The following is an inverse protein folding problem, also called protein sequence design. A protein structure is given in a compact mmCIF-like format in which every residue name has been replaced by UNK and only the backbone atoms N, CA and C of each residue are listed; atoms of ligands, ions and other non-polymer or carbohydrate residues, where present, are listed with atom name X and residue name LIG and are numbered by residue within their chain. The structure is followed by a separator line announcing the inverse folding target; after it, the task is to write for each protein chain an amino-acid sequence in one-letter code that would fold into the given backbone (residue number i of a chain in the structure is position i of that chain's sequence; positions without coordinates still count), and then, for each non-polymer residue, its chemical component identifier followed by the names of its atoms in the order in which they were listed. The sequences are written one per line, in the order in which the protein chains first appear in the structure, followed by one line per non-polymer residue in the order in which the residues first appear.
data_IF_637203883633
#
_entry.id   IF_637203883633
#
_cell.length_a   1.000
_cell.length_b   1.000
_cell.length_c   1.000
_cell.angle_alpha   90.00
_cell.angle_beta   90.00
_cell.angle_gamma   90.00
#
_symmetry.space_group_name_H-M   'P 1'
#
loop_
_entity.id
_entity.type
_entity.pdbx_description
1 polymer ?
#
# COMPACT_ATOMS: atom_id res chain seq x y z
N UNK A 1 -24.71 -19.63 -20.29
CA UNK A 1 -23.49 -20.18 -20.84
C UNK A 1 -22.95 -18.44 -20.64
N UNK A 2 -22.49 -17.88 -19.80
CA UNK A 2 -22.42 -16.25 -19.88
C UNK A 2 -20.68 -16.07 -20.32
N UNK A 3 -20.07 -15.70 -21.68
CA UNK A 3 -19.04 -15.96 -21.80
C UNK A 3 -18.12 -14.01 -20.74
N UNK A 4 -17.22 -14.48 -20.05
CA UNK A 4 -17.49 -13.48 -19.10
C UNK A 4 -16.13 -12.23 -19.84
N UNK A 5 -16.58 -12.10 -21.12
CA UNK A 5 -16.15 -10.76 -21.95
C UNK A 5 -15.47 -9.74 -21.15
N UNK A 6 -14.24 -9.35 -20.83
CA UNK A 6 -13.67 -8.45 -19.56
C UNK A 6 -13.61 -7.79 -21.07
N UNK A 7 -14.18 -6.42 -20.68
CA UNK A 7 -13.87 -5.34 -21.56
C UNK A 7 -12.52 -4.66 -21.32
N UNK A 8 -11.60 -4.00 -22.62
CA UNK A 8 -10.53 -3.57 -22.53
C UNK A 8 -10.12 -3.02 -21.08
N UNK A 9 -10.51 -1.84 -20.76
CA UNK A 9 -10.23 -1.11 -19.56
C UNK A 9 -10.28 -1.90 -18.42
N UNK A 10 -10.73 -3.19 -18.08
CA UNK A 10 -10.71 -3.92 -17.09
C UNK A 10 -9.39 -4.86 -16.97
N UNK A 11 -8.97 -5.30 -18.48
CA UNK A 11 -7.79 -5.53 -18.23
C UNK A 11 -6.62 -4.64 -17.97
N UNK A 12 -6.85 -3.46 -18.56
CA UNK A 12 -5.44 -2.59 -17.96
C UNK A 12 -5.19 -2.24 -16.59
N UNK A 13 -7.00 -2.14 -16.15
CA UNK A 13 -7.12 -2.06 -14.75
C UNK A 13 -6.53 -3.34 -13.64
N UNK A 14 -6.60 -4.23 -14.48
CA UNK A 14 -6.01 -5.62 -13.60
C UNK A 14 -4.39 -5.61 -13.82
N UNK A 15 -4.01 -5.04 -14.74
CA UNK A 15 -2.52 -4.89 -15.10
C UNK A 15 -1.89 -4.49 -14.31
N UNK A 16 -2.24 -3.29 -13.95
CA UNK A 16 -2.01 -1.81 -12.85
C UNK A 16 -2.06 -1.92 -11.75
N UNK A 17 -3.17 -2.78 -11.44
CA UNK A 17 -3.25 -3.14 -9.99
C UNK A 17 -2.12 -4.41 -9.66
N UNK A 18 -2.11 -5.36 -10.20
CA UNK A 18 -0.91 -6.52 -9.90
C UNK A 18 0.42 -5.59 -10.07
N UNK A 19 1.01 -4.94 -10.75
CA UNK A 19 1.73 -3.82 -10.73
C UNK A 19 2.01 -3.11 -10.06
N UNK A 20 1.42 -2.44 -9.78
CA UNK A 20 1.45 -1.64 -8.37
C UNK A 20 1.38 -2.57 -6.98
N UNK A 21 0.95 -3.42 -6.78
CA UNK A 21 0.64 -4.08 -5.72
C UNK A 21 1.54 -4.33 -5.62
N UNK A 22 2.74 -5.44 -6.35
CA UNK A 22 3.92 -5.88 -6.27
C UNK A 22 4.73 -5.25 -6.15
N UNK A 23 4.94 -3.76 -6.96
CA UNK A 23 5.37 -2.61 -6.37
C UNK A 23 5.81 -2.12 -4.95
N UNK A 24 4.55 -2.25 -4.70
CA UNK A 24 4.04 -1.72 -3.06
C UNK A 24 4.40 -2.97 -1.98
N UNK A 25 4.41 -4.14 -2.47
CA UNK A 25 4.75 -5.56 -1.56
C UNK A 25 6.25 -5.20 -1.32
N UNK A 26 7.27 -5.75 -2.54
CA UNK A 26 8.57 -5.40 -2.92
C UNK A 26 9.06 -4.34 -2.13
N UNK A 27 8.49 -2.82 -2.17
CA UNK A 27 9.35 -1.71 -1.76
C UNK A 27 8.85 -2.16 -0.11
N UNK A 28 7.76 -2.50 0.82
CA UNK A 28 7.95 -3.00 2.27
C UNK A 28 8.42 -3.96 2.57
N UNK A 29 8.56 -5.45 1.77
CA UNK A 29 9.54 -6.13 2.15
C UNK A 29 11.06 -5.93 2.21
N UNK A 30 11.38 -5.34 0.83
CA UNK A 30 13.34 -4.65 1.01
C UNK A 30 12.97 -3.49 2.29
N UNK A 31 11.76 -3.08 2.50
CA UNK A 31 11.93 -1.93 3.83
C UNK A 31 12.14 -2.91 4.98
N UNK A 32 11.60 -4.43 5.64
CA UNK A 32 11.49 -4.83 6.15
C UNK A 32 12.67 -5.41 6.32
N UNK A 33 13.08 -6.27 5.64
CA UNK A 33 14.71 -6.90 5.15
C UNK A 33 15.65 -5.22 5.77
N UNK A 34 15.64 -4.65 5.29
CA UNK A 34 16.35 -3.63 5.84
C UNK A 34 16.34 -3.26 7.52
N UNK A 35 15.67 -3.33 7.80
CA UNK A 35 15.40 -3.45 9.30
C UNK A 35 15.75 -4.32 9.74
N UNK A 36 15.64 -5.59 9.33
CA UNK A 36 16.43 -6.93 9.94
C UNK A 36 17.79 -6.91 9.72
N UNK A 37 18.29 -6.31 8.78
CA UNK A 37 19.96 -6.55 8.60
C UNK A 37 20.72 -6.12 9.07
N UNK A 38 20.04 -4.46 8.67
CA UNK A 38 20.57 -2.72 9.08
C UNK A 38 19.96 -2.28 10.22
N UNK A 39 19.69 -3.41 11.28
CA UNK A 39 19.00 -2.96 12.37
C UNK A 39 19.54 -1.43 13.43
N UNK A 40 20.96 -1.61 12.85
CA UNK A 40 21.67 -0.54 13.97
C UNK A 40 21.25 0.88 12.85
N UNK A 41 21.49 0.90 11.31
CA UNK A 41 21.26 2.14 10.93
C UNK A 41 19.99 2.51 10.73
N UNK A 42 18.81 1.99 11.06
CA UNK A 42 17.21 2.10 11.17
C UNK A 42 17.26 2.34 12.07
N UNK A 43 17.86 1.86 13.56
CA UNK A 43 17.87 2.54 14.56
C UNK A 43 18.30 4.05 14.65
N UNK A 44 19.21 4.21 14.02
CA UNK A 44 20.00 6.09 14.67
C UNK A 44 19.16 6.17 13.24
N UNK A 45 18.66 5.75 12.43
CA UNK A 45 17.70 6.93 11.32
C UNK A 45 16.32 7.28 12.59
N UNK A 46 15.99 5.99 13.12
CA UNK A 46 14.58 6.63 14.00
C UNK A 46 15.10 7.18 15.05
N UNK A 47 15.93 7.00 15.36
CA UNK A 47 16.40 8.05 16.87
C UNK A 47 16.71 9.51 16.23
N UNK A 48 17.15 9.57 14.79
CA UNK A 48 17.30 11.26 14.17
C UNK A 48 16.37 11.96 13.88
N UNK A 49 14.79 11.12 13.90
CA UNK A 49 13.54 11.73 13.70
C UNK A 49 12.74 11.55 15.33
N UNK A 50 13.27 11.49 16.71
CA UNK A 50 13.32 11.46 17.68
C UNK A 50 12.18 10.04 18.24
N UNK A 51 12.44 8.78 17.20
CA UNK A 51 11.37 7.96 17.97
C UNK A 51 12.56 6.74 18.83
N UNK A 52 11.80 5.88 19.30
CA UNK A 52 12.23 5.51 20.09
C UNK A 52 12.96 3.84 19.63
N UNK A 53 13.87 3.25 19.89
CA UNK A 53 14.27 1.98 19.38
C UNK A 53 13.36 0.69 18.96
N UNK A 54 12.09 0.38 20.07
CA UNK A 54 11.18 -0.54 20.14
C UNK A 54 10.42 -0.78 19.18
N UNK A 55 10.15 0.65 18.18
CA UNK A 55 9.32 0.53 16.74
C UNK A 55 10.27 -0.23 16.10
N UNK A 56 11.64 -0.25 15.63
CA UNK A 56 12.08 -1.19 14.88
C UNK A 56 11.59 -2.38 14.62
N UNK A 57 11.69 -3.27 15.70
CA UNK A 57 10.67 -4.89 15.51
C UNK A 57 9.10 -4.48 15.36
N UNK A 58 8.65 -3.56 16.19
CA UNK A 58 7.00 -3.40 15.61
C UNK A 58 7.12 -3.14 14.27
N UNK A 59 7.73 -2.39 13.70
CA UNK A 59 7.46 -1.50 12.25
C UNK A 59 7.88 -2.99 11.22
N UNK A 60 8.59 -3.74 11.61
CA UNK A 60 9.30 -4.99 10.56
C UNK A 60 7.95 -5.69 10.52
N UNK A 61 7.38 -6.38 11.74
CA UNK A 61 6.20 -6.95 11.83
C UNK A 61 4.81 -6.45 10.87
N UNK A 62 4.48 -4.75 11.41
CA UNK A 62 3.67 -4.47 11.23
C UNK A 62 3.59 -4.61 9.13
N UNK A 63 4.96 -4.41 8.85
CA UNK A 63 5.26 -3.85 6.93
C UNK A 63 5.22 -5.54 6.78
N UNK A 64 5.71 -6.84 7.38
CA UNK A 64 5.24 -7.87 7.28
C UNK A 64 3.42 -8.36 7.12
N UNK A 65 3.26 -7.96 7.81
CA UNK A 65 1.70 -8.17 8.34
C UNK A 65 0.98 -7.69 7.03
N UNK A 66 1.28 -5.95 6.75
CA UNK A 66 0.48 -5.59 5.76
C UNK A 66 0.94 -6.52 4.35
N UNK A 67 1.61 -6.63 3.51
CA UNK A 67 2.39 -7.47 2.65
C UNK A 67 1.42 -8.89 2.72
N UNK A 68 1.31 -9.10 3.75
CA UNK A 68 0.31 -10.54 3.52
C UNK A 68 -1.25 -10.57 3.37
N UNK A 69 -1.79 -9.41 4.13
CA UNK A 69 -2.83 -8.74 4.00
C UNK A 69 -3.16 -8.05 2.44
N UNK A 70 -2.67 -7.39 2.06
CA UNK A 70 -2.72 -7.09 0.45
C UNK A 70 -2.36 -8.11 -0.55
N UNK A 71 -1.99 -9.06 -0.60
CA UNK A 71 -1.21 -10.21 -1.46
C UNK A 71 -2.22 -11.37 -1.55
N UNK A 72 -3.17 -11.79 -0.28
CA UNK A 72 -3.79 -12.88 0.46
C UNK A 72 -5.40 -12.00 0.27
N UNK A 73 -5.69 -10.89 0.29
CA UNK A 73 -6.93 -10.60 0.03
C UNK A 73 -8.57 -11.16 0.60
N UNK A 74 -7.73 -11.86 1.94
CA UNK A 74 -8.53 -12.87 2.51
C UNK A 74 -10.05 -12.16 2.76
N UNK A 75 -10.65 -10.75 3.08
CA UNK A 75 -11.65 -10.18 2.94
C UNK A 75 -11.46 -8.35 2.41
N UNK A 76 -12.61 -7.85 2.11
CA UNK A 76 -12.96 -6.77 1.69
C UNK A 76 -12.60 -5.67 3.72
N UNK A 77 -12.95 -5.79 4.75
CA UNK A 77 -12.61 -5.05 5.58
C UNK A 77 -10.68 -5.11 5.99
N UNK A 78 -10.87 -6.43 5.78
CA UNK A 78 -8.78 -6.49 6.65
C UNK A 78 -8.15 -6.18 5.06
N UNK A 79 -8.68 -5.92 3.85
CA UNK A 79 -8.04 -5.03 2.66
C UNK A 79 -8.13 -3.98 3.09
N UNK A 80 -8.56 -3.42 3.54
CA UNK A 80 -8.86 -1.70 3.75
C UNK A 80 -8.35 -1.35 4.84
N UNK A 81 -8.54 -2.08 5.59
CA UNK A 81 -7.56 -2.02 7.11
C UNK A 81 -5.50 -1.79 6.83
N UNK A 82 -5.55 -2.97 5.87
CA UNK A 82 -4.45 -3.28 5.68
C UNK A 82 -3.96 -1.69 4.42
N UNK A 83 -4.55 -1.46 4.02
CA UNK A 83 -4.51 -0.24 2.68
C UNK A 83 -4.35 1.36 3.52
N UNK A 84 -5.63 1.26 4.76
CA UNK A 84 -5.49 2.56 5.85
C UNK A 84 -4.40 2.20 6.26
N UNK A 85 -3.90 1.16 7.23
CA UNK A 85 -2.31 1.34 7.72
C UNK A 85 -1.17 1.67 7.02
N UNK A 86 -0.91 1.12 5.82
CA UNK A 86 -0.39 1.76 4.71
C UNK A 86 -0.12 3.15 4.55
N UNK A 87 -1.26 3.34 4.02
CA UNK A 87 -1.34 5.04 3.76
C UNK A 87 -0.97 5.73 5.32
N UNK A 88 -1.31 5.58 6.38
CA UNK A 88 -0.98 6.73 7.41
C UNK A 88 0.96 6.53 7.54
N UNK A 89 0.83 4.81 7.27
CA UNK A 89 2.61 4.46 7.54
C UNK A 89 3.72 5.63 6.41
N UNK A 90 3.38 5.70 5.36
CA UNK A 90 3.49 6.18 3.94
C UNK A 90 4.07 7.57 4.49
N UNK A 91 2.52 8.13 4.68
CA UNK A 91 2.33 9.43 4.91
C UNK A 91 3.21 10.08 5.89
N UNK A 92 3.21 9.37 7.34
CA UNK A 92 4.01 9.72 8.15
C UNK A 92 5.75 9.27 8.00
N UNK A 93 5.84 8.42 7.06
CA UNK A 93 7.40 8.35 6.49
C UNK A 93 7.91 9.51 6.25
N UNK A 94 7.06 9.98 4.71
CA UNK A 94 7.11 11.50 4.33
C UNK A 94 7.34 12.67 5.03
N UNK A 95 6.14 12.71 5.70
CA UNK A 95 6.46 13.63 7.06
C UNK A 95 7.66 13.55 7.95
N UNK A 96 8.03 12.48 8.52
CA UNK A 96 9.23 12.53 8.99
C UNK A 96 10.60 13.03 8.57
N UNK A 97 10.60 12.97 7.16
CA UNK A 97 11.81 12.96 6.45
C UNK A 97 12.23 14.20 6.19
N UNK A 98 10.71 14.77 5.44
CA UNK A 98 10.53 16.41 5.24
C UNK A 98 10.80 17.01 7.10
N UNK A 99 10.01 16.30 8.02
CA UNK A 99 10.69 17.38 8.97
C UNK A 99 12.08 17.75 9.67
N UNK A 100 12.78 16.74 8.95
CA UNK A 100 14.29 16.37 9.47
C UNK A 100 15.08 17.08 8.29
N UNK A 101 14.92 17.91 7.58
CA UNK A 101 15.03 18.40 6.80
C UNK A 101 15.92 17.45 5.28
N UNK A 102 15.16 16.04 5.20
CA UNK A 102 16.24 15.21 4.52
C UNK A 102 15.06 14.59 3.77
N UNK A 103 14.39 15.58 2.12
CA UNK A 103 13.29 15.34 1.46
C UNK A 103 13.87 13.82 0.68
N UNK A 104 15.07 13.71 0.01
CA UNK A 104 15.46 12.40 -0.44
C UNK A 104 15.27 11.54 -0.14
N UNK A 105 14.99 10.96 1.62
CA UNK A 105 14.91 9.96 2.49
C UNK A 105 13.13 9.94 2.47
N UNK A 106 11.89 11.04 2.02
CA UNK A 106 10.95 10.91 1.62
C UNK A 106 10.31 9.92 0.64
N UNK A 107 11.81 9.93 -0.76
CA UNK A 107 11.26 9.21 -2.23
C UNK A 107 10.50 7.90 -2.06
N UNK A 108 10.79 7.03 -1.17
CA UNK A 108 10.70 5.75 -0.75
C UNK A 108 9.05 6.02 -0.66
N UNK A 109 8.92 6.45 0.72
CA UNK A 109 7.41 7.15 0.88
C UNK A 109 6.20 7.46 0.34
N UNK A 110 7.10 8.38 -0.87
CA UNK A 110 6.17 9.05 -2.00
C UNK A 110 5.93 7.94 -3.02
N UNK A 111 6.82 7.23 -3.87
CA UNK A 111 6.71 6.33 -4.44
C UNK A 111 5.79 5.34 -4.04
N UNK A 112 5.77 4.57 -2.58
CA UNK A 112 4.60 3.80 -2.16
C UNK A 112 2.85 4.08 -2.30
N UNK A 113 3.31 5.61 -1.84
CA UNK A 113 1.74 6.27 -1.88
C UNK A 113 1.21 6.29 -3.03
N UNK A 114 1.94 6.56 -4.34
CA UNK A 114 1.57 6.60 -5.42
C UNK A 114 0.97 4.93 -5.94
N UNK A 115 1.84 4.16 -6.12
CA UNK A 115 1.75 2.51 -5.77
C UNK A 115 0.10 2.21 -4.59
N UNK A 116 0.20 2.62 -4.40
CA UNK A 116 -0.79 2.65 -3.19
C UNK A 116 -2.27 2.93 -3.64
N UNK A 117 -2.25 4.09 -3.79
CA UNK A 117 -2.97 5.05 -4.83
C UNK A 117 -3.85 4.09 -5.65
N UNK A 118 -2.46 3.69 -6.57
CA UNK A 118 -3.15 3.33 -8.15
C UNK A 118 -3.36 1.20 -7.68
N UNK A 119 -2.71 0.66 -6.77
CA UNK A 119 -3.50 -0.57 -5.91
C UNK A 119 -5.05 -0.61 -6.25
N UNK A 120 -5.28 0.35 -4.59
CA UNK A 120 -5.82 0.59 -4.06
C UNK A 120 -7.65 1.08 -5.04
N UNK A 121 -7.14 1.95 -6.51
CA UNK A 121 -7.79 2.23 -6.98
C UNK A 121 -8.90 1.10 -7.93
N UNK A 122 -8.03 0.77 -8.68
CA UNK A 122 -7.30 -0.85 -9.56
C UNK A 122 -8.14 -1.96 -8.84
N UNK A 123 -8.17 -2.30 -7.45
CA UNK A 123 -8.26 -3.13 -7.10
C UNK A 123 -9.09 -4.15 -7.23
N UNK A 124 -10.46 -3.43 -7.37
CA UNK A 124 -11.74 -3.73 -7.98
C UNK A 124 -11.92 -4.92 -9.55
N UNK A 125 -10.64 -4.64 -10.19
CA UNK A 125 -10.35 -5.15 -11.31
C UNK A 125 -10.09 -6.61 -11.42
N UNK A 126 -9.33 -6.58 -9.76
CA UNK A 126 -8.76 -7.89 -9.76
C UNK A 126 -10.03 -8.40 -8.57
N UNK A 127 -10.87 -8.43 -8.24
CA UNK A 127 -12.08 -9.18 -7.36
C UNK A 127 -13.14 -9.48 -8.03
N UNK A 128 -13.46 -10.94 -7.71
CA UNK A 128 -14.31 -11.56 -8.19
C UNK A 128 -15.94 -10.93 -7.69
N UNK A 129 -16.19 -10.35 -6.08
CA UNK A 129 -16.79 -9.63 -5.46
C UNK A 129 -16.65 -8.03 -5.52
N UNK A 130 -17.24 -7.16 -5.66
CA UNK A 130 -16.54 -5.90 -5.85
C UNK A 130 -16.46 -5.55 -4.75
N UNK A 131 -15.92 -4.21 -4.27
CA UNK A 131 -15.67 -3.66 -2.48
C UNK A 131 -17.40 -2.77 -2.99
N UNK A 132 -17.72 -2.55 -1.52
CA UNK A 132 -19.05 -1.96 -1.47
C UNK A 132 -18.99 -0.24 -2.26
N UNK A 133 -17.98 0.00 -2.00
CA UNK A 133 -17.18 1.70 -2.84
C UNK A 133 -17.29 1.61 -4.54
N UNK A 134 -16.93 0.05 -4.74
CA UNK A 134 -16.64 0.51 -6.72
C UNK A 134 -18.70 0.39 -6.68
N UNK A 135 -19.74 -0.77 -5.69
CA UNK A 135 -20.64 -0.64 -6.59
C UNK A 135 -21.40 0.80 -6.15
N UNK A 136 -21.01 1.51 -5.08
CA UNK A 136 -22.03 3.10 -4.95
C UNK A 136 -21.18 4.07 -5.88
N UNK A 137 -19.69 3.70 -6.56
CA UNK A 137 -19.23 4.38 -7.65
C UNK A 137 -19.70 4.31 -9.04
N UNK A 138 -20.12 3.40 -9.32
CA UNK A 138 -20.77 2.75 -10.67
C UNK A 138 -22.11 3.55 -10.24
N UNK A 139 -23.18 3.03 -9.77
CA UNK A 139 -24.05 3.30 -8.82
C UNK A 139 -24.30 5.29 -9.51
N UNK A 140 -23.11 6.22 -8.47
CA UNK A 140 -23.27 7.16 -8.30
C UNK A 140 -23.29 7.95 -10.25
N UNK A 141 -22.22 7.13 -10.82
CA UNK A 141 -22.31 7.51 -12.33
C UNK A 141 -23.49 7.32 -13.44
N UNK A 142 -24.20 5.92 -12.86
CA UNK A 142 -25.63 5.43 -13.97
C UNK A 142 -26.83 6.53 -13.74
N UNK A 143 -26.38 7.48 -12.34
CA UNK A 143 -27.76 8.03 -11.78
C UNK A 143 -27.35 9.52 -12.56
N UNK A 144 -26.28 10.08 -12.59
CA UNK A 144 -25.55 11.74 -12.78
C UNK A 144 -25.45 11.63 -14.53
N UNK A 145 -25.47 10.81 -15.24
CA UNK A 145 -25.26 10.65 -16.70
C UNK A 145 -26.95 10.34 -17.42
#
# INVERSE_FOLDING_TARGET
MSTNFKIPHQMFENYAYWLSTALLSLLYLASAALYVVKRSQVRDTLAGFGYPAYLVPLLTVAKILAVAAILTRVGVPLSDLAYAGIFYHLLLSALAHIGVRKPRGALPAAIGLVCLVVSFTTQNAAREIPSPYGVVATLRHAIVS
#
